data_IF_551330948178
#
_entry.id   IF_551330948178
#
_cell.length_a   1.000
_cell.length_b   1.000
_cell.length_c   1.000
_cell.angle_alpha   90.00
_cell.angle_beta   90.00
_cell.angle_gamma   90.00
#
_symmetry.space_group_name_H-M   'P 1'
#
loop_
_entity.id
_entity.type
_entity.pdbx_description
1 polymer ?
#
# COMPACT_ATOMS: atom_id res chain seq x y z
N UNK A 1 1.53 -15.20 4.34
CA UNK A 1 0.10 -14.24 4.03
C UNK A 1 -0.56 -14.68 3.27
N UNK A 2 -1.79 -15.13 3.95
CA UNK A 2 -2.75 -16.22 3.42
C UNK A 2 -4.20 -15.63 3.21
N UNK A 3 -5.10 -15.27 2.42
CA UNK A 3 -6.08 -14.97 2.20
C UNK A 3 -6.97 -16.26 1.32
N UNK A 4 -8.23 -16.44 2.05
CA UNK A 4 -8.94 -17.16 1.13
C UNK A 4 -9.71 -16.31 0.20
N UNK A 5 -10.45 -16.67 -1.18
CA UNK A 5 -10.51 -16.17 -2.27
C UNK A 5 -11.70 -14.80 -2.10
N UNK A 6 -12.72 -15.36 -0.89
CA UNK A 6 -13.53 -14.25 -0.57
C UNK A 6 -13.15 -13.64 0.43
N UNK A 7 -12.02 -13.82 1.59
CA UNK A 7 -11.60 -12.68 2.27
C UNK A 7 -10.73 -12.05 1.10
N UNK A 8 -9.78 -12.41 0.12
CA UNK A 8 -9.36 -11.13 -1.17
C UNK A 8 -10.35 -10.41 -1.15
N UNK A 9 -11.65 -11.02 -2.06
CA UNK A 9 -12.24 -10.14 -2.51
C UNK A 9 -12.83 -9.00 -1.71
N UNK A 10 -12.76 -9.46 0.00
CA UNK A 10 -13.96 -8.29 0.21
C UNK A 10 -12.54 -7.54 0.55
N UNK A 11 -11.33 -7.94 0.96
CA UNK A 11 -9.87 -6.71 1.39
C UNK A 11 -10.16 -5.82 0.03
N UNK A 12 -9.91 -6.27 -1.37
CA UNK A 12 -10.14 -5.70 -2.48
C UNK A 12 -11.05 -4.24 -2.86
N UNK A 13 -12.79 -5.08 -2.09
CA UNK A 13 -13.42 -4.28 -2.00
C UNK A 13 -13.13 -2.88 -1.33
N UNK A 14 -12.48 -3.39 0.08
CA UNK A 14 -12.38 -2.30 0.68
C UNK A 14 -11.32 -1.10 0.68
N UNK A 15 -10.39 -2.19 -0.36
CA UNK A 15 -9.30 -1.00 -0.88
C UNK A 15 -9.88 -0.27 -1.89
N UNK A 16 -10.81 -0.73 -2.91
CA UNK A 16 -11.39 0.02 -3.75
C UNK A 16 -11.85 1.29 -3.24
N UNK A 17 -13.22 1.17 -1.89
CA UNK A 17 -13.51 2.22 -1.56
C UNK A 17 -13.15 3.13 -0.88
N UNK A 18 -12.40 2.79 0.39
CA UNK A 18 -11.52 3.25 1.16
C UNK A 18 -10.04 2.87 1.23
N UNK A 19 -9.49 2.39 0.30
CA UNK A 19 -7.85 2.31 0.42
C UNK A 19 -7.16 3.03 -0.18
N UNK A 20 -5.71 3.31 -0.03
CA UNK A 20 -4.62 4.04 -0.75
C UNK A 20 -3.77 2.98 -1.48
N UNK A 21 -2.97 3.10 -2.63
CA UNK A 21 -1.71 2.57 -2.51
C UNK A 21 -0.68 3.99 -3.63
N UNK A 22 0.06 4.04 -2.60
CA UNK A 22 0.93 5.18 -2.75
C UNK A 22 2.87 4.56 -2.31
N UNK A 23 3.40 5.81 -2.88
CA UNK A 23 4.94 5.21 -2.15
C UNK A 23 4.97 6.48 -1.06
N UNK A 24 5.33 6.15 -0.10
CA UNK A 24 5.55 6.92 1.38
C UNK A 24 6.93 7.76 1.31
N UNK A 25 6.71 9.09 2.04
CA UNK A 25 7.58 9.69 2.43
C UNK A 25 8.79 9.18 3.70
N UNK A 26 9.41 8.71 3.09
CA UNK A 26 10.66 7.92 4.29
C UNK A 26 11.66 8.91 4.74
N UNK A 27 11.67 10.05 5.64
CA UNK A 27 13.14 10.47 6.11
C UNK A 27 14.32 9.71 6.03
N UNK A 28 14.09 8.60 6.68
CA UNK A 28 15.17 7.94 7.02
C UNK A 28 15.94 7.37 6.03
N UNK A 29 15.12 6.62 5.11
CA UNK A 29 15.37 6.01 3.85
C UNK A 29 15.59 6.93 3.25
N UNK A 30 16.45 6.89 2.11
CA UNK A 30 17.04 7.04 0.46
C UNK A 30 15.95 7.36 -0.21
N UNK A 31 15.10 6.10 -0.25
CA UNK A 31 13.85 5.87 -0.96
C UNK A 31 12.78 5.78 -0.65
N UNK A 32 11.79 6.44 -1.26
CA UNK A 32 10.53 5.91 -0.73
C UNK A 32 9.99 4.41 -1.00
N UNK A 33 9.36 3.84 -0.19
CA UNK A 33 8.61 2.90 -0.07
C UNK A 33 6.97 2.03 -0.44
N UNK A 34 6.64 1.65 -1.16
CA UNK A 34 5.22 1.14 -1.61
C UNK A 34 4.37 0.87 -0.05
N UNK A 35 3.37 1.66 -0.04
CA UNK A 35 2.62 1.50 0.95
C UNK A 35 1.39 1.36 0.88
N UNK A 36 0.86 0.63 1.46
CA UNK A 36 -1.24 0.54 1.16
C UNK A 36 -1.43 0.64 2.77
N UNK A 37 -2.97 1.55 2.53
CA UNK A 37 -3.47 1.77 3.74
C UNK A 37 -4.72 1.89 3.75
N UNK A 38 -5.62 1.60 4.32
CA UNK A 38 -6.87 1.61 4.90
C UNK A 38 -7.60 2.88 6.25
N UNK A 39 -8.06 3.76 5.52
CA UNK A 39 -8.98 4.14 6.62
C UNK A 39 -10.07 4.18 7.27
N UNK A 40 -10.26 4.44 8.74
CA UNK A 40 -11.56 4.06 9.11
C UNK A 40 -12.16 4.75 10.32
N UNK A 41 -13.37 4.87 10.30
CA UNK A 41 -13.53 5.52 11.84
C UNK A 41 -14.05 3.97 13.11
N UNK A 42 -14.53 2.90 12.40
CA UNK A 42 -14.81 1.32 12.50
C UNK A 42 -13.21 0.89 12.92
N UNK A 43 -12.90 0.96 13.89
CA UNK A 43 -11.29 -0.17 14.56
C UNK A 43 -11.76 -1.29 14.14
N UNK A 44 -12.79 -1.96 14.21
CA UNK A 44 -12.60 -3.37 13.96
C UNK A 44 -12.78 -4.03 12.62
N UNK A 45 -12.55 -2.90 11.67
CA UNK A 45 -12.72 -3.32 10.24
C UNK A 45 -11.13 -3.49 10.11
N UNK A 46 -10.55 -2.00 10.47
CA UNK A 46 -8.64 -2.56 10.29
C UNK A 46 -7.77 -3.57 11.40
N UNK A 47 -8.44 -3.91 13.01
CA UNK A 47 -8.22 -4.89 13.30
C UNK A 47 -8.40 -6.01 12.38
N UNK A 48 -9.74 -6.58 11.74
CA UNK A 48 -9.82 -7.21 10.80
C UNK A 48 -8.64 -7.93 9.81
N UNK A 49 -8.04 -6.18 9.17
CA UNK A 49 -6.81 -6.45 8.20
C UNK A 49 -5.78 -6.69 9.18
N UNK A 50 -5.05 -6.19 10.37
CA UNK A 50 -4.22 -6.83 11.32
C UNK A 50 -4.09 -7.94 11.24
N UNK A 51 -4.93 -8.61 11.74
CA UNK A 51 -5.25 -9.68 12.30
C UNK A 51 -4.75 -10.83 11.10
N UNK A 52 -5.41 -10.53 9.82
CA UNK A 52 -4.82 -11.37 8.64
C UNK A 52 -3.56 -11.18 8.03
N UNK A 53 -3.29 -10.12 7.67
CA UNK A 53 -2.39 -9.28 7.21
C UNK A 53 -0.71 -9.00 7.92
N UNK A 54 -1.08 -8.37 9.08
CA UNK A 54 -0.22 -7.80 9.85
C UNK A 54 0.12 -6.30 9.72
N UNK A 55 1.18 -5.58 9.93
CA UNK A 55 1.12 -4.40 9.62
C UNK A 55 0.42 -3.25 11.08
N UNK A 56 0.46 -2.27 11.13
CA UNK A 56 0.14 -1.29 12.22
C UNK A 56 -1.36 -0.69 11.76
N UNK A 57 -1.89 0.05 12.97
CA UNK A 57 -2.89 0.67 13.20
C UNK A 57 -2.74 2.14 13.76
N UNK A 58 -2.56 3.15 13.19
CA UNK A 58 -2.53 4.36 13.92
C UNK A 58 -3.42 5.37 13.92
N UNK A 59 -4.10 5.64 14.68
CA UNK A 59 -5.10 6.66 15.02
C UNK A 59 -4.42 8.48 14.52
N UNK A 60 -5.87 8.57 13.67
CA UNK A 60 -5.18 9.57 12.89
C UNK A 60 -5.77 10.98 13.96
N UNK A 61 -4.74 12.29 13.89
CA UNK A 61 -5.03 13.51 14.00
C UNK A 61 -6.22 13.81 14.09
N UNK A 62 -7.16 14.31 14.73
CA UNK A 62 -8.39 15.03 15.20
C UNK A 62 -7.94 16.53 15.13
N UNK A 63 -8.43 17.80 14.19
CA UNK A 63 -8.44 19.07 14.43
C UNK A 63 -9.46 19.75 14.47
N UNK A 64 -10.28 19.19 15.04
CA UNK A 64 -11.76 19.60 15.25
C UNK A 64 -12.51 18.54 16.37
N UNK A 65 -12.48 19.23 17.85
CA UNK A 65 -13.19 18.70 18.84
C UNK A 65 -14.38 17.53 18.57
N UNK A 66 -15.36 17.75 17.66
CA UNK A 66 -16.80 17.55 17.01
C UNK A 66 -16.19 16.20 16.25
N UNK A 67 -15.40 16.29 15.56
CA UNK A 67 -14.32 15.07 14.73
C UNK A 67 -14.64 14.18 15.07
N UNK A 68 -15.37 12.81 14.73
CA UNK A 68 -15.44 11.44 15.02
C UNK A 68 -13.44 11.05 14.88
N UNK A 69 -12.42 9.87 15.98
CA UNK A 69 -12.01 9.61 16.07
C UNK A 69 -11.87 8.36 14.97
N UNK A 70 -10.83 8.53 13.94
CA UNK A 70 -10.61 7.50 12.35
C UNK A 70 -9.37 7.28 12.71
N UNK A 71 -8.89 6.23 12.28
CA UNK A 71 -7.99 5.53 12.40
C UNK A 71 -7.17 4.70 10.65
N UNK A 72 -5.80 4.95 10.62
CA UNK A 72 -5.32 3.85 9.77
C UNK A 72 -4.55 2.64 9.88
N UNK A 73 -4.74 1.77 8.40
CA UNK A 73 -4.45 0.49 9.16
C UNK A 73 -3.17 0.42 7.88
N UNK A 74 -2.38 0.33 7.83
CA UNK A 74 -0.96 0.63 7.03
C UNK A 74 -0.30 -0.74 6.96
N UNK A 75 -0.11 -0.89 5.74
CA UNK A 75 1.26 -2.18 5.50
C UNK A 75 2.00 -1.36 4.37
N UNK A 76 3.34 -1.81 4.46
CA UNK A 76 4.71 -1.16 3.75
C UNK A 76 5.84 -2.15 3.22
N UNK A 77 6.32 -1.74 2.01
CA UNK A 77 7.32 -2.47 1.46
C UNK A 77 7.24 -3.53 1.47
N UNK A 78 7.69 -5.24 1.28
CA UNK A 78 7.74 -6.45 0.74
C UNK A 78 6.68 -7.02 0.86
N UNK A 79 5.73 -6.53 2.27
CA UNK A 79 4.35 -7.11 2.46
C UNK A 79 3.09 -5.98 1.68
N UNK A 80 3.56 -4.94 1.57
CA UNK A 80 2.63 -4.39 1.10
C UNK A 80 2.49 -4.86 -0.78
N UNK A 81 3.47 -5.57 -1.44
CA UNK A 81 3.25 -5.93 -2.73
C UNK A 81 2.64 -7.40 -2.42
N UNK A 82 2.84 -8.31 -1.46
CA UNK A 82 2.37 -9.39 -1.36
C UNK A 82 0.59 -9.59 -1.04
N UNK A 83 0.41 -8.61 -0.33
CA UNK A 83 -0.87 -8.06 -0.45
C UNK A 83 -1.79 -7.86 -1.45
N UNK A 84 -0.62 -7.03 -2.33
CA UNK A 84 -1.30 -6.51 -3.79
C UNK A 84 -1.51 -7.80 -4.47
N UNK A 85 -0.89 -8.30 -4.50
CA UNK A 85 -0.64 -9.38 -5.38
C UNK A 85 -2.29 -10.44 -5.25
N UNK A 86 -2.00 -10.62 -3.82
CA UNK A 86 -3.60 -11.16 -3.75
C UNK A 86 -4.42 -10.73 -3.95
N UNK A 87 -4.95 -9.10 -3.54
CA UNK A 87 -5.76 -8.31 -4.18
C UNK A 87 -6.30 -8.36 -5.58
N UNK A 88 -5.16 -7.76 -6.61
CA UNK A 88 -5.10 -7.61 -7.70
C UNK A 88 -6.34 -8.37 -8.53
N UNK A 89 -6.50 -9.45 -8.33
CA UNK A 89 -7.62 -10.24 -9.37
C UNK A 89 -8.84 -9.66 -8.89
N UNK A 90 -9.17 -8.88 -7.86
CA UNK A 90 -10.67 -8.52 -7.34
C UNK A 90 -10.70 -7.41 -7.42
N UNK A 91 -9.78 -6.03 -7.58
CA UNK A 91 -9.73 -4.98 -7.66
C UNK A 91 -10.69 -4.40 -8.95
N UNK A 92 -11.19 -3.25 -9.06
CA UNK A 92 -12.12 -3.15 -9.98
C UNK A 92 -11.98 -1.48 -10.48
N UNK A 93 -11.77 -0.74 -9.43
CA UNK A 93 -11.28 0.84 -9.69
C UNK A 93 -9.82 1.06 -10.16
N UNK A 94 -9.60 1.11 -11.74
CA UNK A 94 -9.03 0.96 -12.76
C UNK A 94 -7.57 2.28 -12.37
N UNK A 95 -7.69 3.12 -11.70
CA UNK A 95 -6.94 4.13 -11.23
C UNK A 95 -5.62 3.06 -9.90
N UNK A 96 -6.48 2.17 -9.39
CA UNK A 96 -5.98 1.72 -8.26
C UNK A 96 -5.11 -0.06 -8.68
N UNK A 97 -5.75 -0.21 -9.45
CA UNK A 97 -5.31 -1.34 -10.66
C UNK A 97 -4.06 -0.84 -11.30
N UNK A 98 -4.01 0.25 -11.79
CA UNK A 98 -2.92 1.07 -12.65
C UNK A 98 -1.57 0.79 -11.48
N UNK A 99 -2.12 1.66 -10.21
CA UNK A 99 -0.99 1.59 -9.41
C UNK A 99 -0.22 0.42 -8.75
N UNK A 100 -1.44 -0.86 -8.58
CA UNK A 100 -0.89 -1.94 -8.30
C UNK A 100 -0.10 -2.78 -9.18
N UNK A 101 -0.71 -2.74 -10.40
CA UNK A 101 0.32 -3.39 -11.39
C UNK A 101 1.70 -2.90 -12.05
N UNK A 102 1.91 -1.46 -11.68
CA UNK A 102 3.35 -0.90 -11.84
C UNK A 102 3.62 -1.37 -10.77
N UNK A 103 3.19 -1.38 -9.49
CA UNK A 103 4.53 -1.97 -8.48
C UNK A 103 4.52 -3.26 -8.38
N UNK A 104 3.31 -3.91 -8.55
CA UNK A 104 4.10 -5.47 -8.77
C UNK A 104 5.05 -6.19 -10.10
N UNK A 105 5.11 -5.18 -11.53
CA UNK A 105 5.37 -5.56 -12.34
C UNK A 105 7.20 -5.29 -12.18
N UNK A 106 7.36 -3.63 -11.81
CA UNK A 106 8.88 -3.14 -11.86
C UNK A 106 9.65 -2.83 -9.99
N UNK A 107 8.30 -2.75 -9.28
CA UNK A 107 9.08 -2.33 -7.85
C UNK A 107 10.41 -3.11 -7.27
N UNK A 108 10.07 -4.73 -7.85
CA UNK A 108 11.15 -5.69 -7.18
C UNK A 108 12.46 -5.92 -8.21
N UNK A 109 12.56 -5.36 -9.37
CA UNK A 109 13.56 -5.40 -10.27
C UNK A 109 14.17 -4.17 -10.36
N UNK A 110 14.31 -2.96 -9.23
CA UNK A 110 14.38 -2.09 -9.13
C UNK A 110 15.15 -1.84 -7.36
N UNK A 111 14.55 -2.91 -6.68
CA UNK A 111 14.89 -2.76 -5.29
C UNK A 111 15.86 -3.83 -4.76
N UNK A 112 17.16 -3.67 -4.56
CA UNK A 112 18.14 -4.76 -4.35
C UNK A 112 17.59 -4.98 -2.75
N UNK A 113 17.75 -6.54 -2.53
CA UNK A 113 17.92 -6.93 -0.73
C UNK A 113 18.53 -6.25 0.25
N UNK A 114 19.68 -5.76 -0.34
CA UNK A 114 20.88 -5.70 -0.01
C UNK A 114 21.12 -4.20 1.03
N UNK A 115 20.16 -3.38 0.06
CA UNK A 115 20.23 -2.09 -0.15
C UNK A 115 21.46 -1.31 -1.19
N UNK A 116 21.90 -2.11 -1.63
CA UNK A 116 23.51 -0.84 -2.54
C UNK A 116 22.63 -1.36 -3.87
N UNK A 117 22.26 -0.01 -3.95
CA UNK A 117 21.60 0.19 -5.33
C UNK A 117 22.83 0.22 -6.63
N UNK A 118 22.55 -0.44 -7.73
CA UNK A 118 23.75 -0.14 -8.31
C UNK A 118 22.95 1.29 -9.62
N UNK A 119 23.91 2.17 -10.05
CA UNK A 119 23.47 3.11 -11.04
C UNK A 119 22.23 3.02 -11.86
N UNK A 120 22.11 1.76 -12.46
CA UNK A 120 21.08 1.09 -13.29
C UNK A 120 20.01 0.75 -12.80
N UNK A 121 20.05 0.40 -11.39
CA UNK A 121 18.92 0.40 -10.45
C UNK A 121 18.18 1.76 -9.67
N UNK A 122 19.31 2.58 -9.54
CA UNK A 122 18.51 3.69 -9.32
C UNK A 122 17.93 4.70 -10.03
N UNK A 123 18.37 4.47 -11.57
CA UNK A 123 17.68 5.31 -12.57
C UNK A 123 16.02 4.71 -12.74
N UNK A 124 16.07 3.35 -12.90
CA UNK A 124 15.22 2.61 -13.06
C UNK A 124 14.04 3.14 -11.75
N UNK A 125 14.63 2.77 -10.41
CA UNK A 125 13.72 3.75 -9.47
C UNK A 125 13.43 5.08 -9.87
N UNK A 126 13.87 5.88 -10.00
CA UNK A 126 13.87 7.26 -10.06
C UNK A 126 12.67 7.23 -11.18
N UNK A 127 12.91 6.39 -12.08
CA UNK A 127 12.11 6.30 -13.26
C UNK A 127 10.48 5.79 -12.55
N UNK A 128 10.54 4.88 -12.54
CA UNK A 128 9.17 3.97 -12.02
C UNK A 128 8.47 5.08 -10.89
N UNK A 129 9.46 6.02 -10.16
CA UNK A 129 8.35 6.91 -9.27
C UNK A 129 7.76 8.12 -9.84
N UNK A 130 8.56 8.61 -11.10
CA UNK A 130 8.11 9.70 -11.52
C UNK A 130 6.76 9.09 -12.63
N UNK A 131 6.59 8.16 -12.92
CA UNK A 131 5.89 7.31 -13.53
C UNK A 131 4.59 7.11 -12.61
N UNK A 132 4.75 6.48 -11.60
CA UNK A 132 3.69 6.34 -10.35
C UNK A 132 3.11 7.51 -9.82
N UNK A 133 3.83 8.73 -9.43
CA UNK A 133 3.26 9.99 -9.53
C UNK A 133 2.33 10.05 -10.79
N UNK A 134 2.76 10.22 -12.09
CA UNK A 134 1.71 10.38 -12.83
C UNK A 134 0.82 9.77 -13.25
N UNK A 135 0.25 8.90 -12.17
CA UNK A 135 -1.06 8.22 -12.18
C UNK A 135 -1.56 8.89 -11.97
N UNK A 136 -3.13 8.68 -12.30
CA UNK A 136 -4.34 9.19 -11.86
C UNK A 136 -4.78 9.04 -10.39
#
# INVERSE_FOLDING_TARGET
MKLSDTEAAYAAGILDGEGSIYFTRNRTSRWPSPMVSVASTDRELLEWFRSRLGGSIVQKRTYQPQHAISYDWKLTDRRALEFLKIVRPFLVIKRKIARCDLLLVEYLACTPRNGRYTSEMAARKRDLIERFSSLP
#
